data_IF_117578177931
#
_entry.id   IF_117578177931
#
_cell.length_a   1.000
_cell.length_b   1.000
_cell.length_c   1.000
_cell.angle_alpha   90.00
_cell.angle_beta   90.00
_cell.angle_gamma   90.00
#
_symmetry.space_group_name_H-M   'P 1'
#
loop_
_entity.id
_entity.type
_entity.pdbx_description
1 polymer ?
#
# COMPACT_ATOMS: atom_id res chain seq x y z
N UNK A 1 1.66 27.91 11.63
CA UNK A 1 1.32 26.94 11.89
C UNK A 1 2.42 25.96 11.20
N UNK A 2 4.00 25.98 11.98
CA UNK A 2 5.03 25.05 12.08
C UNK A 2 4.41 23.57 11.19
N UNK A 3 4.93 23.32 10.08
CA UNK A 3 4.47 22.22 9.20
C UNK A 3 5.39 21.20 9.38
N UNK A 4 5.65 19.97 9.90
CA UNK A 4 6.64 18.65 9.87
C UNK A 4 7.18 18.14 8.51
N UNK A 5 6.08 18.32 7.47
CA UNK A 5 6.31 17.49 6.27
C UNK A 5 5.03 17.65 5.49
N UNK A 6 5.46 17.32 4.38
CA UNK A 6 4.61 17.12 2.75
C UNK A 6 4.41 15.73 2.51
N UNK A 7 3.40 15.27 2.22
CA UNK A 7 2.80 13.81 2.23
C UNK A 7 2.20 13.94 0.78
N UNK A 8 2.59 12.94 -0.17
CA UNK A 8 1.61 13.07 -1.58
C UNK A 8 0.78 11.58 -1.45
N UNK A 9 -0.27 11.24 -1.35
CA UNK A 9 -0.99 10.09 -1.18
C UNK A 9 -1.75 9.94 -1.43
N UNK A 10 -2.58 8.75 -2.44
CA UNK A 10 -3.40 8.47 -3.40
C UNK A 10 -4.29 8.73 -2.52
N UNK A 11 -5.77 9.21 -3.41
CA UNK A 11 -6.96 9.14 -3.30
C UNK A 11 -7.55 9.79 -1.96
N UNK A 12 -6.49 10.07 -1.66
CA UNK A 12 -7.07 11.08 -0.11
C UNK A 12 -7.89 11.76 0.17
N UNK A 13 -8.95 12.35 -0.63
CA UNK A 13 -10.18 12.99 -0.86
C UNK A 13 -11.18 11.71 -0.24
N UNK A 14 -11.11 10.54 -0.45
CA UNK A 14 -11.90 9.61 -0.37
C UNK A 14 -11.93 9.27 1.33
N UNK A 15 -13.07 9.32 2.08
CA UNK A 15 -13.21 9.08 3.43
C UNK A 15 -12.38 7.99 4.17
N UNK A 16 -12.54 6.76 3.38
CA UNK A 16 -12.06 5.50 3.81
C UNK A 16 -11.00 5.54 3.61
N UNK A 17 -10.14 6.01 2.57
CA UNK A 17 -8.54 5.88 2.65
C UNK A 17 -8.00 6.99 3.81
N UNK A 18 -8.97 8.29 4.22
CA UNK A 18 -8.02 8.43 5.33
C UNK A 18 -8.73 7.95 6.43
N UNK A 19 -9.48 7.45 6.86
CA UNK A 19 -10.02 6.44 7.91
C UNK A 19 -8.51 5.15 7.97
N UNK A 20 -8.23 5.05 7.08
CA UNK A 20 -6.93 3.67 6.94
C UNK A 20 -5.86 4.31 6.85
N UNK A 21 -5.71 5.22 6.63
CA UNK A 21 -4.26 6.47 6.80
C UNK A 21 -4.29 6.93 8.38
N UNK A 22 -5.25 7.19 8.83
CA UNK A 22 -4.94 7.14 10.69
C UNK A 22 -4.72 6.09 11.31
N UNK A 23 -4.88 5.04 10.39
CA UNK A 23 -4.36 3.51 11.04
C UNK A 23 -2.79 3.64 10.90
N UNK A 24 -2.45 3.44 9.27
CA UNK A 24 -1.37 3.15 8.88
C UNK A 24 -0.36 4.37 10.20
N UNK A 25 -1.33 5.92 9.58
CA UNK A 25 0.15 6.92 10.52
C UNK A 25 0.19 6.88 11.93
N UNK A 26 -0.99 6.39 12.99
CA UNK A 26 -0.92 6.17 14.38
C UNK A 26 0.76 5.05 14.28
N UNK A 27 0.78 3.92 13.54
CA UNK A 27 1.63 2.95 13.58
C UNK A 27 3.00 3.25 13.29
N UNK A 28 3.20 4.67 12.05
CA UNK A 28 4.04 5.03 11.62
C UNK A 28 5.24 5.91 12.86
N UNK A 29 4.21 6.20 13.71
CA UNK A 29 4.58 7.53 14.76
C UNK A 29 4.57 6.39 16.44
N UNK A 30 4.63 4.99 16.04
CA UNK A 30 4.35 4.26 17.33
C UNK A 30 3.78 4.69 18.11
N UNK A 31 2.08 4.81 18.00
CA UNK A 31 1.34 5.29 18.83
C UNK A 31 0.19 4.30 19.24
N UNK A 32 0.42 2.32 18.13
CA UNK A 32 0.16 1.46 18.27
C UNK A 32 0.31 0.56 20.05
N UNK A 33 1.64 1.29 20.74
CA UNK A 33 1.72 1.21 21.98
C UNK A 33 1.65 2.34 23.30
N UNK A 34 0.70 3.07 22.50
CA UNK A 34 0.02 4.21 23.53
C UNK A 34 -1.59 4.08 23.48
N UNK A 35 -2.25 4.69 25.13
CA UNK A 35 -3.03 4.42 25.05
C UNK A 35 -4.20 5.69 24.26
N UNK A 36 -5.53 4.85 22.91
CA UNK A 36 -5.43 5.58 22.11
C UNK A 36 -6.58 7.03 22.63
N UNK A 37 -6.71 7.21 23.95
CA UNK A 37 -7.30 8.28 24.56
C UNK A 37 -6.28 9.52 24.49
N UNK A 38 -4.90 9.43 25.20
CA UNK A 38 -3.84 10.33 24.90
C UNK A 38 -4.16 11.19 23.76
N UNK A 39 -4.07 10.65 22.57
CA UNK A 39 -3.89 10.84 21.25
C UNK A 39 -4.84 11.32 20.14
N UNK A 40 -5.37 12.20 19.27
CA UNK A 40 -5.84 12.87 18.19
C UNK A 40 -5.07 12.86 16.66
N UNK A 41 -5.79 12.23 15.56
CA UNK A 41 -4.86 12.65 14.27
C UNK A 41 -6.55 13.02 13.40
N UNK A 42 -6.30 14.41 13.17
CA UNK A 42 -7.62 15.28 12.94
C UNK A 42 -7.07 15.24 11.11
N UNK A 43 -7.93 15.81 10.16
CA UNK A 43 -7.96 15.88 8.84
C UNK A 43 -8.88 16.79 8.31
N UNK A 44 -7.87 18.21 8.19
CA UNK A 44 -8.81 19.35 7.49
C UNK A 44 -8.54 19.36 6.39
N UNK A 45 -9.47 19.73 5.73
CA UNK A 45 -9.19 20.63 3.84
C UNK A 45 -8.48 21.80 4.79
N UNK A 46 -7.03 21.85 3.37
CA UNK A 46 -6.54 22.86 3.61
C UNK A 46 -5.51 23.21 2.14
N UNK A 47 -5.77 24.70 1.75
CA UNK A 47 -5.56 24.56 0.82
C UNK A 47 -6.29 24.31 -0.46
N UNK A 48 -5.19 23.43 -1.39
CA UNK A 48 -5.69 22.13 -2.43
C UNK A 48 -5.75 20.96 -2.27
N UNK A 49 -5.41 21.00 -0.82
CA UNK A 49 -5.51 19.38 -0.44
C UNK A 49 -5.79 19.47 1.27
N UNK A 50 -5.27 18.73 1.68
CA UNK A 50 -5.28 18.47 3.44
C UNK A 50 -4.32 19.21 4.31
N UNK A 51 -4.52 19.01 5.28
CA UNK A 51 -3.61 19.05 6.63
C UNK A 51 -4.34 17.93 7.69
N UNK A 52 -2.91 16.74 8.45
CA UNK A 52 -3.11 16.12 8.94
C UNK A 52 -2.62 16.85 10.65
N UNK A 53 -3.41 16.73 11.31
CA UNK A 53 -2.74 17.51 13.00
C UNK A 53 -2.39 15.91 13.47
N UNK A 54 -1.25 15.70 14.25
CA UNK A 54 -1.17 14.76 15.40
C UNK A 54 -1.10 15.56 16.74
N UNK A 55 -2.56 15.19 17.92
CA UNK A 55 -2.80 15.75 19.01
C UNK A 55 -2.32 14.66 20.15
N UNK A 56 -1.69 15.12 21.00
CA UNK A 56 -1.67 14.53 22.67
C UNK A 56 -1.83 15.24 23.33
N UNK A 57 -2.96 14.95 24.51
CA UNK A 57 -3.40 15.48 25.67
C UNK A 57 -3.45 16.97 25.40
N UNK A 58 -4.46 16.97 24.20
CA UNK A 58 -4.82 18.07 23.79
C UNK A 58 -4.07 19.28 22.67
N UNK A 59 -2.56 18.92 22.80
CA UNK A 59 -1.44 19.73 22.28
C UNK A 59 -1.54 19.43 21.41
N UNK A 60 -0.93 20.41 20.29
CA UNK A 60 -0.59 19.86 18.61
C UNK A 60 1.21 19.40 18.82
N UNK A 61 1.23 18.34 18.34
CA UNK A 61 2.56 17.97 18.54
C UNK A 61 3.29 18.02 17.11
N UNK A 62 2.51 17.45 16.14
CA UNK A 62 2.70 17.39 14.59
C UNK A 62 1.92 18.23 13.51
N UNK A 63 2.70 18.44 12.50
CA UNK A 63 1.63 18.82 11.24
C UNK A 63 2.26 17.94 10.25
N UNK A 64 0.97 17.54 9.22
CA UNK A 64 1.76 17.30 7.66
C UNK A 64 0.24 18.05 6.91
N UNK A 65 1.07 18.94 5.72
CA UNK A 65 0.14 19.35 4.30
C UNK A 65 0.33 17.98 3.86
N UNK A 66 -0.94 17.30 3.52
CA UNK A 66 -1.54 16.09 2.52
C UNK A 66 -1.75 16.54 1.21
N UNK A 67 -1.10 16.09 -0.25
CA UNK A 67 -1.29 16.32 -1.64
C UNK A 67 -2.13 15.40 -2.07
N UNK A 68 -3.18 15.09 -1.98
CA UNK A 68 -4.03 14.06 -3.00
C UNK A 68 -4.00 13.68 -4.44
N UNK A 69 -3.17 12.69 -4.56
CA UNK A 69 -2.51 12.03 -6.00
C UNK A 69 -3.76 10.96 -6.46
N UNK A 70 -3.19 10.83 -7.61
CA UNK A 70 -3.71 9.52 -8.08
C UNK A 70 -2.74 8.22 -7.67
N UNK A 71 -3.46 7.24 -7.46
CA UNK A 71 -2.99 5.92 -7.10
C UNK A 71 -1.97 5.68 -8.48
N UNK A 72 0.17 5.26 -8.05
CA UNK A 72 0.88 4.90 -8.85
C UNK A 72 -0.19 3.16 -9.29
N UNK A 73 0.09 2.92 -10.43
CA UNK A 73 -0.86 1.78 -10.85
C UNK A 73 0.36 0.86 -11.26
N UNK A 74 0.12 -0.68 -11.04
CA UNK A 74 0.95 -1.83 -11.37
C UNK A 74 -0.18 -2.02 -12.71
N UNK A 75 0.72 -2.07 -14.03
CA UNK A 75 0.52 -3.03 -15.57
C UNK A 75 1.36 -4.11 -15.49
N UNK A 76 0.49 -5.23 -16.42
CA UNK A 76 0.82 -6.33 -16.77
C UNK A 76 1.98 -6.24 -17.44
N UNK A 77 2.83 -5.62 -17.45
CA UNK A 77 4.49 -5.33 -18.29
C UNK A 77 5.41 -5.38 -16.77
N UNK A 78 4.86 -4.73 -15.78
CA UNK A 78 5.65 -4.88 -14.37
C UNK A 78 5.43 -6.15 -13.20
N UNK A 79 3.42 -6.88 -13.80
CA UNK A 79 3.17 -8.03 -13.40
C UNK A 79 4.53 -9.10 -13.74
N UNK A 80 4.86 -8.82 -15.20
CA UNK A 80 5.90 -9.73 -16.00
C UNK A 80 7.15 -9.99 -15.20
N UNK A 81 7.56 -8.08 -14.86
CA UNK A 81 9.16 -8.36 -14.59
C UNK A 81 8.84 -8.54 -13.35
N UNK A 82 7.97 -8.75 -12.50
CA UNK A 82 7.78 -9.24 -11.25
C UNK A 82 7.94 -11.08 -11.05
N UNK A 83 7.15 -11.29 -11.63
CA UNK A 83 7.45 -12.50 -12.21
C UNK A 83 8.62 -13.26 -12.45
N UNK A 84 9.30 -12.57 -12.96
CA UNK A 84 10.67 -13.03 -13.92
C UNK A 84 11.51 -12.35 -12.38
N UNK A 85 11.26 -11.08 -11.38
CA UNK A 85 12.38 -11.38 -10.54
C UNK A 85 12.22 -12.53 -9.52
N UNK A 86 10.74 -12.88 -9.28
CA UNK A 86 10.10 -14.22 -8.24
C UNK A 86 11.07 -15.25 -8.98
N UNK A 87 11.20 -15.37 -9.93
CA UNK A 87 12.25 -16.61 -10.17
C UNK A 87 13.63 -16.39 -10.19
N UNK A 88 14.05 -15.38 -10.42
CA UNK A 88 15.60 -15.40 -9.99
C UNK A 88 15.83 -15.21 -8.20
N UNK A 89 15.10 -14.77 -7.59
CA UNK A 89 15.37 -14.99 -5.60
C UNK A 89 15.41 -16.54 -5.69
N UNK A 90 14.50 -17.39 -6.65
CA UNK A 90 14.60 -19.03 -6.20
C UNK A 90 14.98 -19.38 -7.08
N UNK A 91 16.23 -19.74 -7.48
CA UNK A 91 16.82 -20.49 -8.66
C UNK A 91 16.08 -21.81 -8.45
N UNK A 92 14.56 -22.14 -9.18
CA UNK A 92 13.88 -23.46 -9.71
C UNK A 92 13.97 -23.59 -11.30
N UNK A 93 14.57 -24.69 -11.76
CA UNK A 93 14.59 -24.64 -13.36
C UNK A 93 12.75 -25.22 -13.76
N UNK A 94 12.16 -24.27 -13.45
CA UNK A 94 10.77 -24.29 -13.93
C UNK A 94 10.57 -23.28 -14.87
N UNK A 95 9.24 -23.50 -16.20
CA UNK A 95 8.66 -22.34 -16.80
C UNK A 95 7.88 -21.27 -16.02
N UNK A 96 8.58 -20.45 -15.89
CA UNK A 96 8.02 -18.94 -15.78
C UNK A 96 7.21 -18.35 -16.74
N UNK A 97 6.52 -17.09 -16.76
CA UNK A 97 5.31 -16.39 -17.23
C UNK A 97 3.94 -16.38 -17.15
N UNK A 98 3.52 -15.58 -17.92
CA UNK A 98 2.05 -15.33 -17.83
C UNK A 98 1.15 -16.78 -18.21
N UNK A 99 0.33 -17.16 -17.23
CA UNK A 99 -0.38 -18.44 -17.66
C UNK A 99 -1.82 -17.90 -17.94
N UNK A 100 -2.34 -16.92 -17.25
CA UNK A 100 -4.12 -16.21 -17.55
C UNK A 100 -3.65 -14.96 -17.54
N UNK A 101 -3.77 -14.35 -19.12
CA UNK A 101 -3.32 -12.97 -19.12
C UNK A 101 -4.55 -11.99 -19.24
N UNK A 102 -5.94 -12.39 -19.44
CA UNK A 102 -7.22 -12.39 -19.19
C UNK A 102 -8.03 -12.32 -18.18
N UNK A 103 -7.33 -13.46 -16.98
CA UNK A 103 -7.10 -12.67 -15.42
C UNK A 103 -6.65 -11.72 -14.73
N UNK A 104 -5.03 -11.69 -15.43
CA UNK A 104 -4.60 -10.19 -14.96
C UNK A 104 -4.89 -8.90 -15.07
N UNK A 105 -5.59 -9.08 -16.60
CA UNK A 105 -6.44 -7.74 -16.87
C UNK A 105 -7.26 -7.75 -16.76
N UNK A 106 -7.87 -8.67 -16.05
CA UNK A 106 -9.38 -8.63 -15.61
C UNK A 106 -8.72 -7.82 -13.82
N UNK A 107 -8.23 -8.62 -13.30
CA UNK A 107 -7.62 -8.52 -11.78
C UNK A 107 -6.84 -6.69 -11.78
N UNK A 108 -6.23 -6.55 -12.64
CA UNK A 108 -5.87 -4.96 -12.99
C UNK A 108 -7.25 -4.27 -13.02
N UNK A 109 -8.10 -4.39 -14.14
CA UNK A 109 -9.19 -3.57 -14.47
C UNK A 109 -10.24 -3.20 -13.07
N UNK A 110 -10.38 -4.61 -12.11
CA UNK A 110 -10.69 -4.28 -10.99
C UNK A 110 -10.46 -3.92 -10.11
N UNK A 111 -8.94 -3.49 -9.87
CA UNK A 111 -8.35 -2.64 -8.54
C UNK A 111 -8.21 -1.72 -9.41
N UNK A 112 -8.23 -1.00 -10.52
CA UNK A 112 -8.26 0.23 -11.08
C UNK A 112 -9.49 1.06 -11.05
N UNK A 113 -10.15 0.28 -11.35
CA UNK A 113 -11.78 0.76 -12.09
C UNK A 113 -12.62 0.33 -11.22
N UNK A 114 -13.60 1.32 -10.10
CA UNK A 114 -14.47 1.26 -9.69
C UNK A 114 -15.81 0.53 -10.80
N UNK A 115 -16.74 -0.14 -10.76
CA UNK A 115 -17.71 -0.52 -11.38
C UNK A 115 -19.00 0.31 -11.02
N UNK A 116 -19.81 1.11 -12.10
CA UNK A 116 -21.25 1.70 -12.20
C UNK A 116 -21.00 2.96 -11.11
N UNK A 117 -19.83 3.55 -10.63
CA UNK A 117 -19.16 4.73 -9.86
C UNK A 117 -19.28 4.31 -8.25
N UNK A 118 -19.05 2.98 -7.64
CA UNK A 118 -18.36 1.93 -7.34
C UNK A 118 -16.92 1.59 -6.85
N UNK A 119 -16.29 2.13 -6.09
CA UNK A 119 -14.79 2.07 -6.11
C UNK A 119 -15.03 0.65 -5.32
N UNK A 120 -14.58 -0.24 -5.32
CA UNK A 120 -14.44 -1.51 -4.70
C UNK A 120 -13.73 -1.54 -3.18
N UNK A 121 -12.24 -0.99 -3.77
CA UNK A 121 -11.12 -1.04 -3.11
C UNK A 121 -10.99 0.38 -2.96
N UNK A 122 -11.38 0.99 -2.49
CA UNK A 122 -10.63 2.86 -2.05
C UNK A 122 -9.51 3.29 -1.51
N UNK A 123 -8.79 2.37 -0.99
CA UNK A 123 -7.41 2.43 0.00
C UNK A 123 -6.06 1.80 -0.39
N UNK A 124 -5.50 1.95 0.07
CA UNK A 124 -3.74 1.40 -0.49
C UNK A 124 -4.17 0.07 0.05
N UNK A 125 -4.32 -0.11 1.36
CA UNK A 125 -4.23 -1.48 2.07
C UNK A 125 -5.37 -2.61 1.29
N UNK A 126 -6.76 -1.64 1.10
CA UNK A 126 -7.31 -2.41 0.01
C UNK A 126 -6.86 -3.38 -1.03
N UNK A 127 -6.22 -2.08 -2.34
CA UNK A 127 -5.95 -2.79 -3.26
C UNK A 127 -4.62 -3.47 -3.07
N UNK A 128 -3.29 -3.09 -2.24
CA UNK A 128 -2.59 -3.92 -1.91
C UNK A 128 -3.11 -5.27 -1.74
N UNK A 129 -3.73 -5.67 -1.20
CA UNK A 129 -4.62 -6.65 -0.19
C UNK A 129 -5.27 -7.63 -1.15
N UNK A 130 -5.90 -7.35 -2.40
CA UNK A 130 -6.39 -7.85 -3.59
C UNK A 130 -5.47 -8.22 -4.46
N UNK A 131 -4.36 -7.64 -4.38
CA UNK A 131 -3.02 -7.68 -5.46
C UNK A 131 -2.35 -9.12 -5.20
N UNK A 132 -2.45 -9.44 -3.39
CA UNK A 132 -1.93 -10.32 -3.22
C UNK A 132 -2.43 -11.72 -2.54
N UNK A 133 -3.56 -11.49 -2.44
CA UNK A 133 -4.69 -13.06 -1.93
C UNK A 133 -4.80 -12.81 -3.51
N UNK A 134 -5.48 -12.23 -4.29
CA UNK A 134 -5.99 -12.63 -5.72
C UNK A 134 -4.99 -13.49 -6.72
N UNK A 135 -3.81 -13.12 -6.64
CA UNK A 135 -2.33 -13.82 -7.97
C UNK A 135 -1.73 -14.86 -6.98
N UNK A 136 -1.41 -14.61 -5.33
CA UNK A 136 -1.50 -15.93 -4.40
C UNK A 136 -2.55 -17.12 -4.90
N UNK A 137 -3.65 -16.86 -4.26
CA UNK A 137 -4.55 -17.95 -4.70
C UNK A 137 -5.04 -18.56 -6.29
N UNK A 138 -4.54 -17.49 -7.16
CA UNK A 138 -5.34 -17.86 -8.54
C UNK A 138 -3.91 -18.15 -9.55
N UNK A 139 -3.39 -19.40 -9.67
CA UNK A 139 -2.64 -19.67 -10.60
C UNK A 139 -2.40 -18.98 -11.69
N UNK A 140 -2.36 -18.01 -11.70
CA UNK A 140 -2.34 -16.78 -12.85
C UNK A 140 -0.80 -16.88 -13.98
N UNK A 141 -0.49 -17.18 -12.98
CA UNK A 141 1.57 -17.42 -13.60
C UNK A 141 1.73 -18.75 -13.66
N UNK A 142 2.48 -19.53 -14.62
CA UNK A 142 2.62 -20.86 -15.01
C UNK A 142 3.79 -21.28 -13.47
N UNK A 143 4.42 -20.49 -13.09
CA UNK A 143 5.26 -20.68 -11.17
C UNK A 143 5.19 -19.28 -10.99
N UNK A 144 5.82 -19.02 -9.57
CA UNK A 144 5.78 -17.97 -8.84
C UNK A 144 5.24 -17.45 -8.23
N UNK A 145 3.72 -17.61 -8.80
CA UNK A 145 2.17 -16.75 -8.68
C UNK A 145 2.16 -16.69 -6.87
N UNK A 146 2.98 -17.26 -6.04
CA UNK A 146 3.07 -16.82 -4.54
C UNK A 146 3.97 -15.58 -3.93
N UNK A 147 4.95 -15.75 -5.51
CA UNK A 147 6.11 -14.98 -5.19
C UNK A 147 5.95 -13.43 -5.74
N UNK A 148 5.30 -13.90 -6.68
CA UNK A 148 5.00 -12.96 -7.71
C UNK A 148 3.33 -11.85 -7.01
N UNK A 149 2.80 -12.55 -6.67
CA UNK A 149 2.10 -12.14 -5.52
C UNK A 149 2.21 -11.02 -4.55
N UNK A 150 3.12 -11.76 -3.32
CA UNK A 150 3.63 -10.53 -2.75
C UNK A 150 4.47 -9.60 -3.15
N UNK A 151 4.94 -9.52 -4.00
CA UNK A 151 6.12 -8.72 -4.98
C UNK A 151 5.07 -7.77 -5.53
N UNK A 152 4.26 -8.04 -6.00
CA UNK A 152 3.12 -6.65 -6.44
C UNK A 152 2.80 -6.31 -5.81
N UNK A 153 1.97 -6.95 -4.19
CA UNK A 153 1.49 -6.42 -3.22
C UNK A 153 2.96 -5.22 -2.61
N UNK A 154 4.39 -5.75 -2.82
CA UNK A 154 5.12 -4.86 -2.08
C UNK A 154 5.61 -3.38 -2.72
N UNK A 155 5.70 -4.01 -4.23
CA UNK A 155 5.68 -2.96 -4.88
C UNK A 155 4.64 -1.64 -4.88
N UNK A 156 2.95 -2.05 -5.02
CA UNK A 156 1.92 -1.82 -5.01
C UNK A 156 2.18 -0.64 -3.95
N UNK A 157 2.37 -0.95 -2.88
CA UNK A 157 2.04 -0.26 -1.59
C UNK A 157 3.73 0.70 -1.30
N UNK A 158 4.78 0.39 -2.03
CA UNK A 158 6.09 1.54 -2.49
C UNK A 158 6.01 2.45 -3.11
N UNK A 159 4.79 2.04 -4.04
CA UNK A 159 4.80 3.34 -5.36
C UNK A 159 3.65 4.34 -4.92
N UNK A 160 3.10 3.52 -3.50
CA UNK A 160 1.81 4.64 -3.27
C UNK A 160 2.33 5.22 -2.12
N UNK A 161 3.34 5.25 -1.64
CA UNK A 161 4.46 5.53 -0.32
C UNK A 161 4.20 5.16 1.56
N UNK A 162 3.93 3.64 1.11
CA UNK A 162 4.09 2.71 2.20
C UNK A 162 5.20 1.48 1.96
N UNK A 163 5.66 1.18 3.30
CA UNK A 163 6.49 0.05 3.20
C UNK A 163 5.61 -0.56 4.30
N UNK A 164 5.90 -1.92 4.28
CA UNK A 164 5.18 -3.31 4.63
C UNK A 164 6.90 -3.60 6.03
N UNK A 165 6.46 -3.82 7.06
CA UNK A 165 7.51 -3.99 8.45
C UNK A 165 7.12 -5.30 8.18
N UNK A 166 8.27 -5.99 8.72
CA UNK A 166 7.94 -7.25 8.72
C UNK A 166 9.19 -8.15 9.50
N UNK A 167 9.36 -9.01 10.40
CA UNK A 167 10.70 -9.91 11.00
C UNK A 167 11.37 -10.16 10.47
N UNK A 168 10.65 -10.93 9.56
CA UNK A 168 12.16 -12.09 8.72
C UNK A 168 11.52 -12.58 7.41
N UNK A 169 12.05 -12.90 6.46
CA UNK A 169 11.29 -13.50 4.84
C UNK A 169 10.60 -14.42 5.09
N UNK A 170 10.44 -15.20 6.35
CA UNK A 170 10.10 -16.29 6.78
C UNK A 170 8.11 -15.80 6.73
N UNK A 171 8.25 -15.07 7.55
CA UNK A 171 7.12 -14.28 7.83
C UNK A 171 6.15 -14.30 6.73
N UNK A 172 6.69 -13.15 5.73
CA UNK A 172 6.02 -13.02 4.65
C UNK A 172 5.81 -14.40 3.47
N UNK A 173 6.51 -15.83 3.49
CA UNK A 173 6.55 -16.81 2.84
C UNK A 173 5.20 -17.53 3.15
N UNK A 174 5.31 -17.70 4.77
CA UNK A 174 3.95 -18.45 5.29
C UNK A 174 3.28 -18.05 5.34
N UNK A 175 2.29 -16.59 5.43
CA UNK A 175 1.45 -15.96 5.11
C UNK A 175 1.10 -15.98 3.34
N UNK A 176 2.10 -15.73 2.36
CA UNK A 176 1.84 -15.87 1.16
C UNK A 176 1.24 -17.47 0.98
N UNK A 177 1.52 -18.71 1.99
CA UNK A 177 1.65 -20.21 1.78
C UNK A 177 0.44 -20.36 2.39
N UNK A 178 -0.32 -19.22 3.74
CA UNK A 178 -1.80 -19.38 4.17
C UNK A 178 -2.64 -19.36 3.08
N UNK A 179 -2.15 -18.04 2.48
CA UNK A 179 -3.38 -17.58 1.56
C UNK A 179 -3.47 -18.71 0.28
N UNK A 180 -2.74 -18.96 -0.05
CA UNK A 180 -2.49 -20.03 -1.36
C UNK A 180 -3.59 -21.31 -0.94
N UNK A 181 -3.26 -21.91 0.50
CA UNK A 181 -4.34 -22.80 0.84
C UNK A 181 -5.45 -22.28 1.28
N UNK A 182 -5.82 -21.37 1.29
CA UNK A 182 -6.94 -20.51 2.10
C UNK A 182 -7.22 -20.72 3.41
N UNK A 183 -5.68 -21.09 4.16
CA UNK A 183 -6.03 -21.02 5.60
C UNK A 183 -5.88 -19.62 6.28
N UNK A 184 -5.06 -18.67 6.02
CA UNK A 184 -5.40 -16.89 6.01
C UNK A 184 -6.63 -16.36 4.73
N UNK A 185 -7.34 -16.08 5.13
CA UNK A 185 -8.65 -15.13 4.91
C UNK A 185 -8.30 -13.87 4.04
N UNK A 186 -8.89 -13.17 2.96
CA UNK A 186 -9.02 -11.91 3.07
C UNK A 186 -8.67 -10.75 3.75
N UNK A 187 -9.72 -11.20 5.22
CA UNK A 187 -9.53 -9.94 6.00
C UNK A 187 -8.70 -10.20 6.91
N UNK A 188 -8.22 -11.27 7.12
CA UNK A 188 -6.93 -11.73 7.93
C UNK A 188 -5.56 -10.79 7.53
N UNK A 189 -5.57 -11.04 6.31
CA UNK A 189 -4.37 -10.18 5.98
C UNK A 189 -4.86 -8.77 5.53
N UNK A 190 -6.17 -8.01 5.57
CA UNK A 190 -5.79 -6.74 5.64
C UNK A 190 -5.91 -6.54 7.29
N UNK A 191 -5.69 -7.03 8.30
CA UNK A 191 -5.83 -7.17 9.18
C UNK A 191 -4.14 -6.79 9.71
N UNK A 192 -3.62 -7.86 9.00
CA UNK A 192 -1.91 -7.69 9.33
C UNK A 192 -1.60 -6.59 8.73
N UNK A 193 -1.55 -6.32 7.48
CA UNK A 193 -1.51 -4.72 6.51
C UNK A 193 -1.57 -3.92 6.81
N UNK A 194 -2.91 -3.52 7.78
CA UNK A 194 -3.33 -2.27 9.10
C UNK A 194 -2.11 -1.91 10.04
N UNK A 195 -1.65 -3.26 10.25
CA UNK A 195 -1.02 -3.55 11.92
C UNK A 195 0.49 -3.48 11.25
N UNK A 196 0.94 -3.58 10.18
CA UNK A 196 2.25 -4.01 9.93
C UNK A 196 2.46 -3.31 8.48
N UNK A 197 2.03 -2.17 7.89
CA UNK A 197 2.58 -0.91 7.17
C UNK A 197 2.62 0.12 7.82
N UNK A 198 3.23 0.95 7.53
CA UNK A 198 3.51 2.24 7.69
C UNK A 198 3.98 3.42 6.54
N UNK A 199 3.77 4.84 7.17
CA UNK A 199 4.22 5.65 5.59
C UNK A 199 5.76 5.51 5.43
N UNK A 200 5.87 5.41 4.19
CA UNK A 200 7.41 6.08 3.74
C UNK A 200 7.77 7.14 4.10
N UNK A 201 7.93 8.17 4.80
CA UNK A 201 8.50 9.26 5.12
C UNK A 201 9.77 9.50 3.97
N UNK A 202 10.10 9.50 4.35
CA UNK A 202 11.74 9.26 3.55
C UNK A 202 11.66 9.34 2.04
N UNK A 203 10.94 8.33 1.40
CA UNK A 203 10.79 8.73 0.27
C UNK A 203 9.60 9.97 -0.57
N UNK A 204 8.78 10.40 0.25
CA UNK A 204 7.81 11.86 0.49
C UNK A 204 8.52 12.63 0.71
N UNK A 205 9.68 12.78 1.37
CA UNK A 205 10.59 13.64 1.39
C UNK A 205 11.37 14.35 0.10
N UNK A 206 11.81 12.81 -0.11
CA UNK A 206 12.66 13.02 -1.35
C UNK A 206 11.39 13.05 -3.33
N UNK A 207 10.36 12.95 -3.14
CA UNK A 207 9.71 13.59 -4.02
C UNK A 207 9.40 14.85 -3.71
N UNK A 208 8.95 15.20 -2.47
CA UNK A 208 8.76 17.20 -2.55
C UNK A 208 10.23 17.77 -2.74
N UNK A 209 11.23 17.27 -2.44
CA UNK A 209 12.57 17.56 -2.63
C UNK A 209 12.64 17.97 -4.44
N UNK A 210 12.46 16.69 -5.26
CA UNK A 210 12.31 16.69 -6.55
C UNK A 210 11.38 17.74 -7.13
N UNK A 211 10.37 17.88 -7.12
CA UNK A 211 9.14 18.56 -7.25
C UNK A 211 9.75 20.02 -6.88
N UNK A 212 10.13 20.05 -6.43
CA UNK A 212 10.80 21.78 -5.74
C UNK A 212 12.17 22.44 -6.81
N UNK A 213 12.55 20.96 -7.20
CA UNK A 213 13.75 21.37 -7.93
C UNK A 213 13.46 21.45 -9.55
N UNK A 214 12.20 20.92 -9.79
CA UNK A 214 11.35 20.94 -11.16
C UNK A 214 10.94 22.10 -11.98
N UNK A 215 10.14 22.91 -10.16
CA UNK A 215 9.43 23.57 -10.50
C UNK A 215 10.43 25.14 -10.75
N UNK A 216 11.77 24.77 -10.03
CA UNK A 216 12.48 25.78 -10.24
C UNK A 216 13.24 26.05 -11.44
N UNK A 217 12.99 25.48 -12.71
CA UNK A 217 13.31 25.16 -14.02
C UNK A 217 12.30 26.12 -14.69
#
# INVERSE_FOLDING_TARGET
>A
MDIDGVLYLPNFSNKEQQEEFKKVFAYSLNLDKVDNKDWKINIDKYKSGYVVKFLYDSKMLGAWVVFDIPFQKIDLELLRSLNEKAEKIFREEWFYGVKDREALEALLARVDNGFFGFEPYPTTISKAKVFWYTIASKQMFNNGNKRTALLTALTFLNLNGYILDFEDSNELYNISMNLANKIMSEDELEQYLLTHVRIDFEQMEELAKNLEKTSKR
#
